data_IF_152298672886
#
_entry.id   IF_152298672886
#
_cell.length_a   1.000
_cell.length_b   1.000
_cell.length_c   1.000
_cell.angle_alpha   90.00
_cell.angle_beta   90.00
_cell.angle_gamma   90.00
#
_symmetry.space_group_name_H-M   'P 1'
#
loop_
_entity.id
_entity.type
_entity.pdbx_description
1 polymer ?
#
# COMPACT_ATOMS: atom_id res chain seq x y z
N UNK A 1 -7.81 -42.70 28.78
CA UNK A 1 -9.08 -42.14 27.47
C UNK A 1 -9.08 -40.71 27.74
N UNK A 2 -9.24 -40.37 29.06
CA UNK A 2 -9.31 -38.74 29.07
C UNK A 2 -8.25 -38.00 28.59
N UNK A 3 -6.86 -37.87 28.60
CA UNK A 3 -5.93 -37.08 28.20
C UNK A 3 -5.74 -37.05 27.04
N UNK A 4 -6.25 -38.19 26.17
CA UNK A 4 -6.10 -38.04 24.56
C UNK A 4 -7.15 -37.39 23.69
N UNK A 5 -8.49 -37.29 24.19
CA UNK A 5 -9.28 -35.97 23.80
C UNK A 5 -9.14 -34.36 23.89
N UNK A 6 -8.11 -34.36 25.14
CA UNK A 6 -7.50 -33.13 25.36
C UNK A 6 -6.52 -32.59 24.32
N UNK A 7 -5.75 -33.60 23.56
CA UNK A 7 -4.96 -33.41 22.52
C UNK A 7 -5.38 -33.16 21.15
N UNK A 8 -6.70 -33.55 20.69
CA UNK A 8 -7.24 -33.41 19.43
C UNK A 8 -8.02 -31.92 19.67
N UNK A 9 -8.28 -31.34 20.66
CA UNK A 9 -9.31 -29.87 21.12
C UNK A 9 -8.30 -28.97 20.32
N UNK A 10 -7.02 -28.93 20.43
CA UNK A 10 -5.76 -27.99 20.52
C UNK A 10 -5.36 -27.67 18.98
N UNK A 11 -5.88 -28.68 17.44
CA UNK A 11 -5.12 -28.56 16.70
C UNK A 11 -5.95 -27.96 15.59
N UNK A 12 -7.25 -27.08 15.95
CA UNK A 12 -8.42 -26.60 15.08
C UNK A 12 -8.66 -25.31 14.89
N UNK A 13 -7.60 -24.47 15.54
CA UNK A 13 -7.05 -23.12 15.48
C UNK A 13 -5.98 -23.02 14.68
N UNK A 14 -5.68 -22.80 13.42
CA UNK A 14 -6.07 -21.31 12.81
C UNK A 14 -5.69 -21.79 11.02
N UNK A 15 -6.61 -21.65 10.44
CA UNK A 15 -6.93 -21.41 8.83
C UNK A 15 -7.98 -20.23 8.81
N UNK A 16 -6.89 -18.68 9.05
CA UNK A 16 -8.01 -17.76 8.83
C UNK A 16 -7.51 -17.08 7.32
N UNK A 17 -7.63 -17.85 6.24
CA UNK A 17 -7.88 -17.12 4.76
C UNK A 17 -8.43 -15.50 5.11
N UNK A 18 -6.92 -14.87 5.19
CA UNK A 18 -7.05 -13.54 5.34
C UNK A 18 -6.46 -12.57 3.49
N UNK A 19 -7.83 -12.02 3.76
CA UNK A 19 -7.69 -11.49 2.29
C UNK A 19 -6.00 -10.88 2.33
N UNK A 20 -5.34 -11.53 0.89
CA UNK A 20 -4.11 -11.38 0.82
C UNK A 20 -3.75 -9.45 0.73
N UNK A 21 -3.53 -9.41 1.46
CA UNK A 21 -2.37 -7.73 1.27
C UNK A 21 -1.33 -8.09 0.75
N UNK A 22 -1.49 -7.64 -0.87
CA UNK A 22 -0.39 -7.42 -1.58
C UNK A 22 1.28 -7.96 -0.85
N UNK A 23 1.60 -9.10 -0.42
CA UNK A 23 2.95 -9.14 0.16
C UNK A 23 4.11 -9.68 -0.73
N UNK A 24 5.21 -9.16 -1.07
CA UNK A 24 5.81 -9.78 -2.09
C UNK A 24 7.32 -9.31 -1.50
N UNK A 25 7.88 -11.08 -1.08
CA UNK A 25 8.87 -11.34 -0.79
C UNK A 25 9.04 -12.93 0.17
N UNK A 26 10.05 -12.96 1.31
CA UNK A 26 10.24 -14.15 1.90
C UNK A 26 9.66 -14.00 3.42
N UNK A 27 9.20 -14.90 3.92
CA UNK A 27 8.06 -15.16 5.23
C UNK A 27 9.37 -16.21 6.36
N UNK A 28 9.11 -15.48 7.49
CA UNK A 28 9.86 -16.16 8.35
C UNK A 28 9.09 -16.71 9.48
N UNK A 29 9.54 -17.36 10.65
CA UNK A 29 8.25 -17.26 11.82
C UNK A 29 7.89 -15.92 12.51
N UNK A 30 7.11 -15.83 12.99
CA UNK A 30 6.10 -14.51 13.35
C UNK A 30 6.52 -13.69 14.83
N UNK A 31 6.70 -12.80 14.72
CA UNK A 31 7.39 -11.94 15.26
C UNK A 31 6.00 -11.01 16.20
N UNK A 32 6.54 -10.80 17.70
CA UNK A 32 6.06 -10.21 18.41
C UNK A 32 5.99 -8.41 17.95
N UNK A 33 7.14 -8.26 18.37
CA UNK A 33 7.66 -6.54 18.20
C UNK A 33 8.54 -6.41 16.94
N UNK A 34 7.80 -5.22 16.25
CA UNK A 34 8.25 -4.69 14.79
C UNK A 34 8.71 -3.26 15.18
N UNK A 35 9.65 -3.06 15.30
CA UNK A 35 10.43 -1.45 14.88
C UNK A 35 9.84 -0.99 13.93
N UNK A 36 9.16 0.52 14.05
CA UNK A 36 8.66 1.45 13.12
C UNK A 36 9.69 2.20 12.09
N UNK A 37 10.02 2.27 11.04
CA UNK A 37 11.00 3.49 10.90
C UNK A 37 10.56 4.11 9.85
N UNK A 38 10.58 5.61 9.31
CA UNK A 38 9.79 6.14 8.46
C UNK A 38 10.84 6.91 6.96
N UNK A 39 12.27 6.66 7.59
CA UNK A 39 13.36 6.94 6.59
C UNK A 39 14.50 5.33 6.74
N UNK A 40 14.65 4.46 5.50
CA UNK A 40 15.86 3.98 5.33
C UNK A 40 17.62 4.06 6.52
N UNK A 41 17.43 5.76 6.38
CA UNK A 41 18.65 5.78 6.85
C UNK A 41 18.57 5.91 8.54
N UNK A 42 17.22 5.41 8.91
CA UNK A 42 17.04 5.63 10.51
C UNK A 42 17.46 4.17 10.84
N UNK A 43 17.30 3.05 9.97
CA UNK A 43 18.30 1.60 10.37
C UNK A 43 19.42 1.16 10.31
N UNK A 44 19.73 1.70 11.99
CA UNK A 44 20.87 1.30 12.17
C UNK A 44 21.55 0.43 12.24
N UNK A 45 20.34 -0.95 12.57
CA UNK A 45 21.11 -2.13 12.70
C UNK A 45 21.33 -2.72 11.35
N UNK A 46 22.55 -3.48 11.18
CA UNK A 46 22.33 -4.57 9.51
C UNK A 46 21.08 -5.35 9.72
N UNK A 47 20.75 -5.25 8.42
CA UNK A 47 19.47 -5.88 7.99
C UNK A 47 19.33 -6.30 6.46
N UNK A 48 18.61 -7.49 6.57
CA UNK A 48 18.16 -8.37 5.08
C UNK A 48 16.52 -7.50 4.66
N UNK A 49 16.08 -7.05 3.72
CA UNK A 49 14.80 -6.78 3.33
C UNK A 49 13.98 -8.40 2.80
N UNK A 50 13.41 -8.43 3.25
CA UNK A 50 12.37 -10.14 3.49
C UNK A 50 11.26 -9.38 1.77
N UNK A 51 10.83 -8.33 2.18
CA UNK A 51 10.04 -8.11 0.93
C UNK A 51 9.16 -6.68 1.29
N UNK A 52 8.32 -6.52 0.46
CA UNK A 52 7.56 -5.16 0.05
C UNK A 52 6.17 -5.16 0.04
N UNK A 53 4.99 -4.64 0.61
CA UNK A 53 3.60 -4.20 0.21
C UNK A 53 3.10 -2.91 0.01
N UNK A 54 2.18 -2.93 -0.50
CA UNK A 54 1.77 -1.69 -1.27
C UNK A 54 0.63 -1.78 -0.67
N UNK A 55 -0.23 -0.50 -0.03
CA UNK A 55 -1.72 -0.33 -0.18
C UNK A 55 -2.07 1.30 -0.86
N UNK A 56 -3.17 0.92 -1.68
CA UNK A 56 -3.89 1.43 -2.63
C UNK A 56 -4.76 2.59 -2.38
N UNK A 57 -4.53 3.69 -2.69
CA UNK A 57 -6.06 4.62 -2.07
C UNK A 57 -6.65 3.84 -1.65
N UNK A 58 -7.59 4.90 -0.87
CA UNK A 58 -9.45 4.09 -0.32
C UNK A 58 -9.30 4.08 1.13
N UNK A 59 -8.31 4.48 1.64
CA UNK A 59 -7.78 4.17 3.51
C UNK A 59 -8.87 5.04 4.44
N UNK A 60 -10.01 4.91 4.99
CA UNK A 60 -10.70 5.98 5.60
C UNK A 60 -10.02 6.29 7.08
N UNK A 61 -8.29 5.66 7.08
CA UNK A 61 -7.88 5.96 8.35
C UNK A 61 -6.13 5.50 8.23
N UNK A 62 -5.65 6.34 7.63
CA UNK A 62 -3.69 6.18 7.95
C UNK A 62 -3.26 5.55 8.97
N UNK A 63 -3.84 5.62 10.27
CA UNK A 63 -3.03 4.78 11.37
C UNK A 63 -3.87 3.35 11.41
N UNK A 64 -5.02 3.19 11.05
CA UNK A 64 -5.43 1.74 11.04
C UNK A 64 -4.86 1.21 9.33
N UNK A 65 -3.85 1.82 9.10
CA UNK A 65 -3.37 1.30 7.50
C UNK A 65 -2.07 0.92 7.82
N UNK A 66 -1.46 1.39 8.75
CA UNK A 66 -0.12 1.33 9.28
C UNK A 66 -0.08 0.26 10.47
N UNK A 67 -1.04 0.19 10.92
CA UNK A 67 -1.33 -1.14 11.89
C UNK A 67 -2.12 -2.62 11.10
N UNK A 68 -2.45 -2.31 9.99
CA UNK A 68 -2.21 -3.74 9.56
C UNK A 68 -1.02 -3.56 8.86
N UNK A 69 -0.03 -3.08 8.40
CA UNK A 69 0.80 -3.14 8.03
C UNK A 69 1.76 -3.68 9.11
N UNK A 70 1.60 -3.64 10.11
CA UNK A 70 2.62 -4.14 11.21
C UNK A 70 2.17 -5.43 12.00
N UNK A 71 0.77 -5.54 11.65
CA UNK A 71 0.14 -7.44 11.76
C UNK A 71 0.70 -7.97 10.77
N UNK A 72 0.76 -7.47 9.37
CA UNK A 72 1.21 -8.03 8.66
C UNK A 72 2.92 -8.87 8.58
N UNK A 73 3.39 -7.68 9.14
CA UNK A 73 5.14 -7.28 9.38
C UNK A 73 5.00 -8.56 10.43
N UNK A 74 4.36 -8.30 11.73
CA UNK A 74 4.25 -9.83 12.42
C UNK A 74 4.37 -11.11 12.07
N UNK A 75 3.23 -11.05 11.57
CA UNK A 75 2.85 -12.34 10.66
C UNK A 75 3.96 -13.17 9.68
N UNK A 76 4.68 -12.25 9.00
CA UNK A 76 5.87 -12.35 8.09
C UNK A 76 7.32 -12.38 8.72
N UNK A 77 7.16 -11.76 10.27
CA UNK A 77 8.39 -12.50 11.01
C UNK A 77 9.18 -11.44 10.49
N UNK A 78 8.78 -10.01 10.35
CA UNK A 78 10.03 -8.89 10.22
C UNK A 78 10.23 -8.55 11.50
N UNK A 79 11.36 -8.18 11.52
CA UNK A 79 11.90 -7.55 13.14
C UNK A 79 11.69 -5.48 12.80
N UNK A 80 11.53 -5.26 11.51
CA UNK A 80 11.25 -3.93 11.20
C UNK A 80 10.44 -3.58 9.97
N UNK A 81 10.08 -2.80 9.83
CA UNK A 81 9.57 -1.95 8.59
C UNK A 81 9.66 -0.81 8.26
N UNK A 82 10.17 -0.52 7.25
CA UNK A 82 10.38 1.36 6.53
C UNK A 82 9.01 1.55 5.92
N UNK A 83 8.43 2.36 6.55
CA UNK A 83 7.21 2.88 5.76
C UNK A 83 7.67 4.25 4.57
N UNK A 84 6.92 4.29 3.31
CA UNK A 84 7.14 5.31 2.18
C UNK A 84 5.75 5.76 1.73
N UNK A 85 5.74 6.78 1.10
CA UNK A 85 4.44 7.04 0.83
C UNK A 85 5.10 8.28 -0.36
N UNK A 86 4.33 7.62 -1.87
CA UNK A 86 4.73 6.99 -3.53
C UNK A 86 3.38 8.18 -3.72
N UNK A 87 3.99 8.80 -4.59
CA UNK A 87 2.83 9.41 -5.70
C UNK A 87 3.33 9.47 -7.49
N UNK A 88 2.09 8.64 -7.23
CA UNK A 88 2.17 7.68 -8.76
C UNK A 88 0.87 8.26 -9.82
N UNK A 89 1.30 8.92 -10.61
CA UNK A 89 0.30 9.39 -11.71
C UNK A 89 -0.40 8.45 -12.51
N UNK A 90 -2.07 8.18 -12.35
CA UNK A 90 -2.45 6.91 -12.30
C UNK A 90 -3.32 7.37 -13.65
N UNK A 91 -3.82 8.72 -14.42
CA UNK A 91 -4.13 9.05 -15.31
C UNK A 91 -4.04 10.57 -16.02
N UNK A 92 -4.23 10.70 -16.76
CA UNK A 92 -4.31 12.62 -17.66
C UNK A 92 -5.95 12.42 -18.09
N UNK A 93 -6.61 13.38 -17.60
CA UNK A 93 -7.90 13.65 -17.82
C UNK A 93 -7.55 15.37 -18.96
N UNK A 94 -7.95 15.31 -20.02
CA UNK A 94 -7.70 16.22 -21.02
C UNK A 94 -9.09 16.89 -20.97
N UNK A 95 -9.86 17.85 -20.78
CA UNK A 95 -11.09 18.94 -21.58
C UNK A 95 -10.77 19.33 -22.43
N UNK A 96 -10.95 19.54 -23.47
CA UNK A 96 -11.50 20.41 -25.06
C UNK A 96 -12.71 21.06 -24.90
N UNK A 97 -12.63 22.31 -24.88
CA UNK A 97 -13.97 23.25 -24.99
C UNK A 97 -13.52 24.25 -26.38
N UNK A 98 -14.30 24.06 -27.34
CA UNK A 98 -14.59 24.85 -28.40
C UNK A 98 -15.58 25.72 -28.57
N UNK A 99 -15.80 27.00 -28.58
CA UNK A 99 -16.84 27.89 -28.52
C UNK A 99 -16.72 28.74 -30.00
N UNK A 100 -18.06 28.14 -30.51
CA UNK A 100 -18.16 28.57 -32.31
C UNK A 100 -18.96 29.76 -32.01
N UNK A 101 -18.66 30.94 -32.62
CA UNK A 101 -19.45 32.53 -32.29
C UNK A 101 -20.13 32.54 -33.55
N UNK A 102 -21.41 32.66 -34.22
CA UNK A 102 -21.87 32.85 -35.40
C UNK A 102 -22.26 34.27 -35.44
N UNK A 103 -21.14 35.40 -35.62
CA UNK A 103 -21.72 36.63 -36.42
C UNK A 103 -21.53 37.06 -37.46
N UNK A 104 -22.55 37.13 -38.06
CA UNK A 104 -23.58 37.38 -38.81
C UNK A 104 -22.36 37.65 -39.98
N UNK A 105 -22.85 36.95 -41.62
CA UNK A 105 -22.49 36.49 -42.69
C UNK A 105 -20.36 36.95 -43.00
N UNK A 106 -20.07 35.70 -42.88
CA UNK A 106 -18.69 35.72 -43.51
C UNK A 106 -17.34 35.78 -42.58
N UNK A 107 -17.77 35.86 -41.28
CA UNK A 107 -16.57 35.45 -40.35
C UNK A 107 -16.83 34.93 -39.13
N UNK A 108 -16.62 33.37 -39.38
CA UNK A 108 -16.34 32.30 -38.18
C UNK A 108 -15.65 32.30 -37.48
N UNK A 109 -15.11 32.90 -36.10
CA UNK A 109 -14.30 32.57 -35.19
C UNK A 109 -14.34 31.47 -34.33
N UNK A 110 -13.34 30.51 -34.33
CA UNK A 110 -13.28 29.18 -33.81
C UNK A 110 -11.89 29.95 -32.80
N UNK A 111 -12.52 29.77 -31.23
CA UNK A 111 -11.19 29.51 -30.17
C UNK A 111 -11.66 28.19 -29.76
N UNK A 112 -10.04 27.85 -29.39
CA UNK A 112 -10.12 26.30 -28.46
C UNK A 112 -8.86 26.60 -27.31
N UNK A 113 -9.56 26.00 -25.98
CA UNK A 113 -8.71 26.01 -25.00
C UNK A 113 -9.05 24.81 -24.93
N UNK A 114 -7.85 24.36 -24.10
CA UNK A 114 -7.67 23.17 -23.74
C UNK A 114 -6.89 23.06 -22.50
N UNK A 115 -7.19 22.29 -21.31
CA UNK A 115 -6.79 22.04 -19.86
C UNK A 115 -6.21 20.71 -19.71
N UNK A 116 -4.75 20.29 -19.80
CA UNK A 116 -4.92 19.16 -19.31
C UNK A 116 -4.16 18.98 -17.40
N UNK A 117 -4.69 17.78 -16.89
CA UNK A 117 -4.90 17.93 -15.50
C UNK A 117 -4.33 16.36 -15.38
N UNK A 118 -2.97 15.75 -14.51
CA UNK A 118 -2.80 15.03 -14.07
C UNK A 118 -3.21 13.93 -12.84
N UNK A 119 -4.25 12.92 -13.10
CA UNK A 119 -4.65 12.59 -12.04
C UNK A 119 -3.57 11.88 -11.30
N UNK A 120 -3.15 12.17 -9.47
CA UNK A 120 -2.84 11.78 -9.00
C UNK A 120 -3.05 11.03 -7.76
N UNK A 121 -1.97 9.82 -7.93
CA UNK A 121 -2.77 9.04 -6.60
C UNK A 121 -1.45 8.48 -5.39
N UNK A 122 -2.05 9.23 -3.90
CA UNK A 122 -0.90 8.68 -2.89
C UNK A 122 -1.14 7.01 -2.54
N UNK A 123 0.23 6.32 -2.73
CA UNK A 123 0.10 5.13 -1.83
C UNK A 123 1.16 4.90 -0.74
N UNK A 124 0.87 4.07 -0.25
CA UNK A 124 1.42 3.94 1.37
C UNK A 124 1.98 2.54 0.84
N UNK A 125 3.54 2.53 1.09
CA UNK A 125 4.95 1.40 0.53
C UNK A 125 5.24 1.52 1.90
N UNK A 126 5.61 -0.47 2.18
CA UNK A 126 6.15 -0.81 3.58
C UNK A 126 7.08 -1.54 2.69
N UNK A 127 8.65 -1.66 3.68
CA UNK A 127 9.73 -2.46 2.84
C UNK A 127 9.84 -3.32 4.06
N UNK A 128 9.61 -4.21 4.66
CA UNK A 128 9.90 -5.48 5.90
C UNK A 128 11.43 -5.86 5.20
N UNK A 129 12.03 -5.35 6.85
CA UNK A 129 13.22 -5.94 7.19
C UNK A 129 13.58 -7.33 7.81
N UNK A 130 14.78 -7.64 8.23
CA UNK A 130 15.06 -9.04 9.03
C UNK A 130 16.05 -8.08 9.78
N UNK A 131 16.67 -8.29 10.82
CA UNK A 131 18.07 -7.98 11.46
C UNK A 131 19.03 -9.12 11.39
N UNK A 132 19.71 -9.12 10.75
CA UNK A 132 20.86 -10.28 10.84
C UNK A 132 21.25 -10.67 12.16
#
# INVERSE_FOLDING_TARGET
MKKIVLIFLLGFLIINKTYAQKYFGKSYPSTQNVDEYFDSADVKKSHTVMGKTELAQGFRSLEKSQQKIIDLAKKKGADGVIFSIEEEVYGTASSSGGSVNNKKKNKTTVSSSSTTTDLKQKKILATFIKYN
#
